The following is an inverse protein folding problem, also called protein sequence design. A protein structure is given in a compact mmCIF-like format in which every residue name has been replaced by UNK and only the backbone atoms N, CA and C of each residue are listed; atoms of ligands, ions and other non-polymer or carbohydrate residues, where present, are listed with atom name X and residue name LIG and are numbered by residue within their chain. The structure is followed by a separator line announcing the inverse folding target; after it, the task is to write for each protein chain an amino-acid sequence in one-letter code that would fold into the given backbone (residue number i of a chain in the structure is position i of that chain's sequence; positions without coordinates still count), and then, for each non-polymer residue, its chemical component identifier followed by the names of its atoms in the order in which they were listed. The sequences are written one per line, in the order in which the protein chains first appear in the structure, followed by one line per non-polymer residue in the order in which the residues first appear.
data_IF_255728297333
#
_entry.id   IF_255728297333
#
_cell.length_a   1.000
_cell.length_b   1.000
_cell.length_c   1.000
_cell.angle_alpha   90.00
_cell.angle_beta   90.00
_cell.angle_gamma   90.00
#
_symmetry.space_group_name_H-M   'P 1'
#
loop_
_entity.id
_entity.type
_entity.pdbx_description
1 polymer ?
#
# COMPACT_ATOMS: atom_id res chain seq x y z
N UNK A 1 18.70 7.49 13.96
CA UNK A 1 18.82 8.90 13.64
C UNK A 1 18.86 8.77 12.44
N UNK A 2 17.96 9.34 11.24
CA UNK A 2 18.64 9.64 9.88
C UNK A 2 20.15 9.87 8.98
N UNK A 3 20.33 9.55 8.31
CA UNK A 3 21.25 9.90 7.44
C UNK A 3 21.59 11.05 7.08
N UNK A 4 22.55 11.80 6.63
CA UNK A 4 22.29 12.64 5.92
C UNK A 4 21.59 13.55 4.26
N UNK A 5 21.67 12.09 3.61
CA UNK A 5 20.89 11.54 2.51
C UNK A 5 19.43 11.46 2.88
N UNK A 6 19.17 10.59 3.80
CA UNK A 6 17.35 10.58 3.98
C UNK A 6 17.43 12.13 4.50
N UNK A 7 17.43 12.61 5.38
CA UNK A 7 17.05 13.91 5.66
C UNK A 7 16.89 15.08 4.97
N UNK A 8 17.93 15.44 3.69
CA UNK A 8 18.11 15.94 2.66
C UNK A 8 16.84 15.59 2.06
N UNK A 9 16.57 14.27 1.76
CA UNK A 9 15.31 14.20 0.22
C UNK A 9 14.02 14.03 1.54
N UNK A 10 13.65 13.88 2.67
CA UNK A 10 12.94 14.06 3.60
C UNK A 10 12.17 12.61 3.63
N UNK A 11 12.94 11.60 3.66
CA UNK A 11 13.23 10.52 4.10
C UNK A 11 12.81 10.13 5.59
N UNK A 12 11.85 10.36 6.32
CA UNK A 12 11.46 10.57 7.70
C UNK A 12 9.89 10.28 7.81
N UNK A 13 9.66 9.02 6.69
CA UNK A 13 8.37 8.27 7.44
C UNK A 13 8.51 7.26 6.77
N UNK A 14 7.91 6.05 7.38
CA UNK A 14 7.61 4.48 7.10
C UNK A 14 7.25 4.34 5.28
N UNK A 15 5.71 5.50 4.84
CA UNK A 15 5.09 5.34 4.21
C UNK A 15 6.66 5.97 2.91
N UNK A 16 7.25 6.54 3.04
CA UNK A 16 8.43 6.81 1.85
C UNK A 16 9.20 6.35 1.88
N UNK A 17 9.52 5.26 3.13
CA UNK A 17 10.46 4.15 2.79
C UNK A 17 9.68 3.23 1.85
N UNK A 18 8.79 2.64 2.68
CA UNK A 18 8.44 1.18 2.07
C UNK A 18 8.01 1.55 0.50
N UNK A 19 7.17 3.02 -0.04
CA UNK A 19 6.77 3.04 -1.27
C UNK A 19 8.01 2.98 -2.12
N UNK A 20 9.38 3.80 -1.65
CA UNK A 20 10.92 3.41 -2.26
C UNK A 20 11.22 1.78 -2.13
N UNK A 21 11.04 1.15 -1.48
CA UNK A 21 11.37 -0.10 -1.72
C UNK A 21 10.18 -1.13 -2.35
N UNK A 22 9.12 -0.51 -2.37
CA UNK A 22 7.90 -1.37 -3.50
C UNK A 22 8.46 -0.98 -5.12
N UNK A 23 8.75 -0.35 -4.83
CA UNK A 23 8.72 0.24 -6.62
C UNK A 23 10.51 -0.77 -7.26
N UNK A 24 11.47 -0.61 -6.31
CA UNK A 24 12.54 -1.06 -6.47
C UNK A 24 12.31 -2.91 -6.40
N UNK A 25 11.22 -3.29 -5.46
CA UNK A 25 10.92 -4.95 -5.66
C UNK A 25 9.64 -5.20 -7.46
N UNK A 26 8.82 -4.06 -7.57
CA UNK A 26 8.19 -3.78 -8.74
C UNK A 26 9.64 -4.19 -9.87
N UNK A 27 10.21 -3.21 -10.11
CA UNK A 27 11.35 -3.13 -10.84
C UNK A 27 11.47 -4.54 -10.87
N UNK A 28 12.56 -5.22 -9.67
CA UNK A 28 12.68 -6.31 -10.26
C UNK A 28 12.23 -7.54 -10.42
N UNK A 29 10.72 -7.38 -10.48
CA UNK A 29 9.78 -8.32 -10.69
C UNK A 29 9.32 -8.21 -12.35
N UNK A 30 10.04 -7.34 -13.04
CA UNK A 30 9.55 -7.04 -14.39
C UNK A 30 8.38 -6.55 -14.03
N UNK A 31 7.59 -6.16 -13.31
CA UNK A 31 6.17 -5.45 -13.37
C UNK A 31 5.93 -3.86 -13.81
N UNK A 32 4.68 -3.91 -14.26
CA UNK A 32 4.60 -2.22 -14.56
C UNK A 32 3.43 -1.96 -12.88
N UNK A 33 3.23 -0.49 -13.47
CA UNK A 33 2.97 -0.01 -12.11
C UNK A 33 1.39 -0.58 -11.97
N UNK A 34 0.36 -0.96 -12.38
CA UNK A 34 -0.55 -1.56 -12.70
C UNK A 34 -0.47 -2.59 -11.98
N UNK A 35 0.38 -3.72 -12.49
CA UNK A 35 0.29 -4.97 -12.14
C UNK A 35 0.67 -5.20 -10.82
N UNK A 36 1.61 -4.57 -10.56
CA UNK A 36 2.48 -4.22 -8.86
C UNK A 36 1.14 -4.04 -8.04
N UNK A 37 0.40 -2.84 -8.44
CA UNK A 37 -0.79 -2.40 -7.26
C UNK A 37 -1.88 -3.29 -7.47
N UNK A 38 -2.16 -3.82 -8.80
CA UNK A 38 -3.20 -5.20 -8.19
C UNK A 38 -2.75 -6.23 -7.70
N UNK A 39 -1.31 -6.84 -8.10
CA UNK A 39 -0.66 -7.94 -7.22
C UNK A 39 -0.99 -7.57 -5.69
N UNK A 40 -0.54 -6.24 -5.06
CA UNK A 40 -0.66 -5.85 -3.54
C UNK A 40 -2.12 -5.64 -3.32
N UNK A 41 -3.09 -5.45 -4.28
CA UNK A 41 -4.82 -4.86 -3.83
C UNK A 41 -5.16 -6.65 -3.29
N UNK A 42 -4.92 -7.55 -4.32
CA UNK A 42 -5.03 -8.77 -3.89
C UNK A 42 -4.27 -9.62 -3.10
N UNK A 43 -3.14 -8.86 -2.19
CA UNK A 43 -2.76 -8.98 -0.90
C UNK A 43 -3.66 -9.06 -0.09
N UNK A 44 -3.63 -7.72 -0.15
CA UNK A 44 -4.60 -6.92 1.27
C UNK A 44 -5.82 -7.08 0.79
N UNK A 45 -6.72 -7.63 -0.22
CA UNK A 45 -8.51 -7.92 -0.08
C UNK A 45 -8.43 -9.22 0.83
N UNK A 46 -7.44 -10.45 0.56
CA UNK A 46 -7.04 -11.68 1.41
C UNK A 46 -7.10 -11.38 3.06
N UNK A 47 -6.86 -9.97 3.92
CA UNK A 47 -6.52 -9.32 4.64
C UNK A 47 -7.53 -8.75 5.61
N UNK A 48 -8.37 -8.19 4.22
CA UNK A 48 -9.70 -7.70 4.66
C UNK A 48 -10.68 -8.82 4.61
N UNK A 49 -10.64 -9.90 3.95
CA UNK A 49 -11.40 -10.81 3.87
C UNK A 49 -11.40 -11.54 5.64
N UNK A 50 -10.24 -12.05 5.85
CA UNK A 50 -10.21 -12.01 7.10
C UNK A 50 -10.67 -11.28 8.27
N UNK A 51 -10.27 -9.64 8.11
CA UNK A 51 -10.40 -8.86 9.37
C UNK A 51 -12.13 -8.77 9.40
N UNK A 52 -12.45 -8.41 8.42
CA UNK A 52 -14.05 -8.62 8.29
C UNK A 52 -14.83 -9.64 9.40
N UNK A 53 -14.75 -10.66 9.53
CA UNK A 53 -15.09 -11.75 10.53
C UNK A 53 -14.33 -11.94 11.42
N UNK A 54 -13.11 -11.15 12.06
CA UNK A 54 -12.32 -11.14 13.40
C UNK A 54 -13.55 -9.89 14.43
N UNK A 55 -13.88 -9.92 15.16
CA UNK A 55 -14.84 -9.28 16.18
C UNK A 55 -13.91 -8.49 16.87
N UNK A 56 -12.51 -8.86 17.05
CA UNK A 56 -11.13 -7.05 17.22
C UNK A 56 -10.96 -6.33 16.31
N UNK A 57 -10.59 -7.05 15.08
CA UNK A 57 -10.77 -6.18 14.28
C UNK A 57 -11.13 -4.44 13.78
N UNK A 58 -10.51 -3.60 14.49
CA UNK A 58 -10.88 -2.06 14.20
C UNK A 58 -11.81 -1.51 12.74
N UNK A 59 -11.27 -2.24 11.39
CA UNK A 59 -12.17 -2.49 10.47
C UNK A 59 -12.55 -3.28 9.61
N UNK A 60 -13.86 -3.40 9.52
CA UNK A 60 -14.45 -5.14 9.01
C UNK A 60 -15.40 -4.94 7.77
N UNK A 61 -15.31 -3.84 7.08
CA UNK A 61 -15.91 -3.74 5.63
C UNK A 61 -15.71 -4.83 4.77
N UNK A 62 -14.64 -5.46 4.71
CA UNK A 62 -13.62 -6.82 3.87
C UNK A 62 -13.64 -6.31 2.54
N UNK A 63 -12.94 -5.32 2.53
CA UNK A 63 -13.01 -4.60 0.78
C UNK A 63 -12.20 -5.76 0.10
N UNK A 64 -12.93 -5.78 -1.18
CA UNK A 64 -12.10 -6.15 -2.86
C UNK A 64 -10.97 -5.33 -3.18
N UNK A 65 -10.10 -6.53 -4.03
CA UNK A 65 -8.86 -6.25 -4.58
C UNK A 65 -9.24 -5.00 -5.25
N UNK A 66 -10.28 -5.25 -6.27
CA UNK A 66 -11.23 -3.73 -7.29
C UNK A 66 -10.71 -2.33 -6.57
N UNK A 67 -11.78 -2.81 -5.18
CA UNK A 67 -12.02 -1.30 -4.24
C UNK A 67 -10.57 -0.95 -3.67
N UNK A 68 -9.65 -1.25 -3.37
CA UNK A 68 -8.35 -1.47 -3.11
C UNK A 68 -7.61 -1.13 -3.70
N UNK A 69 -7.56 -1.19 -5.11
CA UNK A 69 -6.70 -0.85 -5.94
C UNK A 69 -6.82 0.43 -6.58
N UNK A 70 -8.71 0.71 -6.33
CA UNK A 70 -8.90 1.68 -6.99
C UNK A 70 -8.90 3.04 -6.39
N UNK A 71 -8.06 4.06 -7.24
CA UNK A 71 -7.31 5.03 -6.61
C UNK A 71 -8.82 6.44 -6.73
N UNK A 72 -9.43 7.10 -6.20
CA UNK A 72 -10.42 8.27 -5.58
C UNK A 72 -10.78 8.78 -4.75
N UNK A 73 -11.72 9.60 -4.41
CA UNK A 73 -11.61 10.76 -3.54
C UNK A 73 -11.48 10.15 -1.91
N UNK A 74 -11.92 9.12 -1.70
CA UNK A 74 -11.31 8.00 -0.64
C UNK A 74 -10.85 7.15 -0.29
N UNK A 75 -10.20 6.80 -1.95
CA UNK A 75 -8.98 5.80 -1.45
C UNK A 75 -7.86 6.99 -2.42
N UNK A 76 -7.42 7.79 -1.59
CA UNK A 76 -6.10 8.55 -2.26
C UNK A 76 -4.61 7.80 -2.25
N UNK A 77 -4.35 8.06 -3.28
CA UNK A 77 -2.51 7.83 -3.01
C UNK A 77 -2.13 7.97 -1.48
N UNK A 78 -1.46 7.25 -0.24
CA UNK A 78 -0.67 7.88 0.80
C UNK A 78 0.75 7.92 0.27
N UNK A 79 1.23 7.09 -0.81
CA UNK A 79 2.99 6.72 -1.16
C UNK A 79 2.63 5.63 -2.18
N UNK A 80 3.12 6.16 -2.98
CA UNK A 80 2.93 5.67 -4.71
C UNK A 80 3.56 4.61 -4.84
N UNK A 81 3.36 3.71 -5.37
CA UNK A 81 2.07 3.07 -5.77
C UNK A 81 0.91 2.64 -4.71
N UNK A 82 1.05 2.51 -2.91
CA UNK A 82 -0.16 2.46 -2.26
C UNK A 82 -1.08 3.39 -1.73
N UNK A 83 -2.22 2.80 -2.46
CA UNK A 83 -3.36 3.86 -1.90
C UNK A 83 -3.75 3.93 -0.03
N UNK A 84 -5.01 4.66 0.46
CA UNK A 84 -5.05 4.62 1.82
C UNK A 84 -5.52 3.48 1.96
N UNK A 85 -6.57 2.52 1.44
CA UNK A 85 -6.67 0.96 1.58
C UNK A 85 -5.46 0.03 1.97
N UNK A 86 -4.59 0.28 1.55
CA UNK A 86 -3.01 -0.74 1.72
C UNK A 86 -2.61 -0.29 2.66
N UNK A 87 -2.89 0.89 3.63
CA UNK A 87 -2.25 0.94 4.54
C UNK A 87 -2.91 1.21 6.03
N UNK A 88 -4.20 1.49 5.66
CA UNK A 88 -5.09 2.13 6.81
C UNK A 88 -6.54 1.25 6.67
#
# INVERSE_FOLDING_TARGET
MYTKAEEKHGMRSAIAMYALIGQALRHAAGQTVDQYREASAKLFARFAAVARDNPLATRRKGYSAEQIAEVNAENPFVGFPYTKLMTA
#
